data_IF_843580787093
#
_entry.id   IF_843580787093
#
_cell.length_a   1.000
_cell.length_b   1.000
_cell.length_c   1.000
_cell.angle_alpha   90.00
_cell.angle_beta   90.00
_cell.angle_gamma   90.00
#
_symmetry.space_group_name_H-M   'P 1'
#
loop_
_entity.id
_entity.type
_entity.pdbx_description
1 polymer ?
#
# COMPACT_ATOMS: atom_id res chain seq x y z
N UNK A 1 16.48 -46.01 -52.32
CA UNK A 1 17.49 -46.69 -50.86
C UNK A 1 19.05 -45.88 -51.71
N UNK A 2 19.53 -44.49 -51.47
CA UNK A 2 20.64 -44.11 -52.09
C UNK A 2 20.97 -43.05 -50.66
N UNK A 3 20.94 -43.21 -49.15
CA UNK A 3 21.39 -42.09 -48.79
C UNK A 3 22.43 -42.79 -47.46
N UNK A 4 22.86 -43.73 -47.92
CA UNK A 4 23.87 -44.55 -46.44
C UNK A 4 24.91 -44.35 -47.10
N UNK A 5 25.75 -44.38 -48.33
CA UNK A 5 26.93 -44.13 -49.20
C UNK A 5 27.86 -42.84 -48.56
N UNK A 6 26.99 -41.84 -48.34
CA UNK A 6 27.40 -40.64 -49.28
C UNK A 6 28.11 -39.79 -47.39
N UNK A 7 28.75 -40.43 -46.58
CA UNK A 7 29.32 -39.52 -45.39
C UNK A 7 30.60 -40.46 -45.06
N UNK A 8 30.71 -41.65 -45.20
CA UNK A 8 32.01 -42.06 -44.90
C UNK A 8 32.81 -41.97 -45.89
N UNK A 9 33.03 -42.07 -46.92
CA UNK A 9 33.83 -41.14 -47.85
C UNK A 9 34.56 -40.30 -47.71
N UNK A 10 33.39 -39.00 -47.21
CA UNK A 10 33.90 -38.09 -47.17
C UNK A 10 35.11 -37.47 -46.15
N UNK A 11 34.48 -38.23 -45.15
CA UNK A 11 35.54 -37.96 -43.51
C UNK A 11 36.88 -38.53 -43.51
N UNK A 12 36.77 -40.01 -44.01
CA UNK A 12 37.76 -41.11 -44.83
C UNK A 12 39.23 -40.19 -45.42
N UNK A 13 38.57 -39.24 -46.52
CA UNK A 13 39.75 -38.14 -46.93
C UNK A 13 40.33 -37.69 -46.15
N UNK A 14 39.59 -37.01 -45.42
CA UNK A 14 40.62 -36.23 -43.94
C UNK A 14 40.81 -37.17 -42.89
N UNK A 15 41.32 -38.56 -42.89
CA UNK A 15 41.79 -39.00 -41.98
C UNK A 15 42.92 -39.67 -42.75
N UNK A 16 42.66 -40.08 -44.12
CA UNK A 16 43.72 -40.67 -45.28
C UNK A 16 45.01 -39.66 -44.82
N UNK A 17 44.91 -38.27 -44.48
CA UNK A 17 46.26 -37.64 -44.80
C UNK A 17 46.96 -37.85 -43.09
N UNK A 18 47.99 -37.79 -43.53
CA UNK A 18 48.81 -37.53 -42.34
C UNK A 18 48.87 -36.45 -41.36
N UNK A 19 48.79 -36.99 -40.13
CA UNK A 19 48.74 -35.85 -38.87
C UNK A 19 50.14 -35.74 -38.85
N UNK A 20 51.22 -36.10 -39.37
CA UNK A 20 52.47 -35.59 -39.03
C UNK A 20 52.70 -34.38 -39.59
N UNK A 21 51.91 -33.61 -40.69
CA UNK A 21 52.32 -32.75 -41.58
C UNK A 21 51.58 -31.35 -41.08
N UNK A 22 52.19 -29.89 -41.05
CA UNK A 22 51.80 -28.64 -41.10
C UNK A 22 49.99 -28.80 -41.38
N UNK A 23 49.29 -27.81 -40.61
CA UNK A 23 47.87 -27.87 -40.97
C UNK A 23 47.62 -26.78 -42.61
N UNK A 24 48.48 -26.08 -42.82
CA UNK A 24 48.28 -25.72 -44.33
C UNK A 24 48.94 -26.50 -45.35
N UNK A 25 49.55 -27.55 -45.10
CA UNK A 25 50.10 -28.61 -45.77
C UNK A 25 49.40 -29.90 -46.18
N UNK A 26 48.27 -29.81 -44.88
CA UNK A 26 47.32 -30.86 -44.95
C UNK A 26 46.03 -30.54 -45.39
N UNK A 27 45.53 -28.93 -45.37
CA UNK A 27 44.55 -28.78 -46.36
C UNK A 27 45.33 -28.85 -47.88
N UNK A 28 46.92 -28.32 -48.13
CA UNK A 28 46.50 -28.36 -49.63
C UNK A 28 46.82 -29.85 -49.89
N UNK A 29 46.98 -30.80 -49.11
CA UNK A 29 46.96 -32.14 -49.55
C UNK A 29 45.58 -32.42 -49.22
N UNK A 30 44.64 -32.12 -48.52
CA UNK A 30 42.94 -32.37 -48.96
C UNK A 30 42.56 -31.69 -49.97
N UNK A 31 42.72 -30.30 -50.52
CA UNK A 31 42.05 -29.93 -51.87
C UNK A 31 42.37 -30.75 -52.60
N UNK A 32 43.73 -31.60 -52.86
CA UNK A 32 44.73 -32.31 -54.08
C UNK A 32 43.52 -34.02 -54.07
N UNK A 33 43.25 -34.06 -52.84
CA UNK A 33 42.73 -35.88 -51.94
C UNK A 33 41.33 -35.40 -52.64
N UNK A 34 40.66 -34.16 -52.12
CA UNK A 34 39.10 -34.17 -52.56
C UNK A 34 39.08 -33.75 -54.18
N UNK A 35 39.77 -33.26 -54.80
CA UNK A 35 39.70 -33.11 -56.46
C UNK A 35 39.88 -34.56 -57.24
N UNK A 36 40.28 -35.30 -56.72
CA UNK A 36 40.57 -36.89 -57.17
C UNK A 36 40.01 -37.82 -56.75
N UNK A 37 39.16 -37.54 -55.36
CA UNK A 37 38.26 -38.12 -55.69
C UNK A 37 36.68 -37.79 -56.21
N UNK A 38 36.55 -36.32 -56.68
CA UNK A 38 35.74 -35.89 -57.13
C UNK A 38 35.29 -36.49 -58.95
N UNK A 39 37.11 -36.16 -59.27
CA UNK A 39 37.22 -37.30 -60.56
C UNK A 39 36.74 -38.58 -60.71
N UNK A 40 37.17 -39.70 -59.80
CA UNK A 40 36.40 -40.53 -59.21
C UNK A 40 35.28 -40.99 -59.55
N UNK A 41 35.05 -39.82 -58.64
CA UNK A 41 33.04 -39.85 -58.23
C UNK A 41 32.08 -39.37 -59.63
N UNK A 42 32.51 -38.66 -60.37
CA UNK A 42 32.17 -38.12 -61.46
C UNK A 42 32.15 -39.28 -63.04
N UNK A 43 33.56 -40.13 -63.09
CA UNK A 43 34.53 -40.99 -63.50
C UNK A 43 33.16 -41.77 -64.13
N UNK A 44 32.56 -42.22 -63.41
CA UNK A 44 31.12 -43.68 -63.46
C UNK A 44 29.79 -42.93 -64.40
N UNK A 45 29.61 -41.27 -64.22
CA UNK A 45 28.60 -41.16 -64.84
C UNK A 45 28.59 -40.55 -66.02
N UNK A 46 30.31 -40.55 -66.67
CA UNK A 46 30.37 -39.84 -68.14
C UNK A 46 30.38 -41.54 -68.97
N UNK A 47 30.33 -42.68 -68.82
CA UNK A 47 30.78 -44.08 -68.96
C UNK A 47 29.89 -44.07 -70.43
N UNK A 48 28.69 -43.60 -70.47
CA UNK A 48 27.25 -43.71 -70.86
C UNK A 48 26.90 -42.64 -71.85
N UNK A 49 28.12 -41.49 -72.14
CA UNK A 49 27.58 -40.49 -72.98
C UNK A 49 28.43 -40.52 -74.24
N UNK A 50 27.27 -39.83 -75.49
CA UNK A 50 27.94 -40.44 -76.89
C UNK A 50 28.78 -39.35 -76.77
N UNK A 51 29.99 -39.84 -77.26
CA UNK A 51 31.17 -38.36 -77.53
C UNK A 51 32.33 -38.39 -76.92
N UNK A 52 31.88 -38.77 -75.34
CA UNK A 52 32.95 -38.82 -74.35
C UNK A 52 33.90 -39.78 -74.48
N UNK A 53 35.43 -39.63 -75.02
CA UNK A 53 36.72 -40.41 -74.40
C UNK A 53 37.34 -40.67 -72.86
N UNK A 54 36.51 -41.64 -72.46
CA UNK A 54 37.37 -42.15 -71.06
C UNK A 54 38.71 -41.66 -70.90
N UNK A 55 39.32 -42.33 -72.11
CA UNK A 55 41.08 -42.29 -72.13
C UNK A 55 41.24 -40.59 -72.21
N UNK A 56 40.71 -39.77 -72.54
CA UNK A 56 41.05 -38.07 -72.69
C UNK A 56 40.62 -37.67 -71.39
N UNK A 57 39.29 -37.84 -70.87
CA UNK A 57 39.08 -37.71 -69.88
C UNK A 57 40.31 -37.86 -68.70
N UNK A 58 40.39 -39.03 -68.32
CA UNK A 58 41.60 -39.24 -67.54
C UNK A 58 42.90 -38.21 -67.58
N UNK A 59 43.42 -38.49 -69.29
CA UNK A 59 44.58 -37.73 -69.04
C UNK A 59 44.64 -36.26 -69.26
N UNK A 60 42.95 -35.39 -69.14
CA UNK A 60 42.74 -34.12 -68.87
C UNK A 60 43.05 -34.22 -67.22
N UNK A 61 42.30 -35.31 -66.30
CA UNK A 61 42.16 -35.27 -65.00
C UNK A 61 43.63 -35.11 -64.03
N UNK A 62 44.50 -35.93 -65.19
CA UNK A 62 45.72 -36.39 -64.44
C UNK A 62 46.61 -35.03 -64.54
N UNK A 63 46.66 -34.34 -65.80
CA UNK A 63 47.24 -32.69 -66.22
C UNK A 63 46.48 -31.65 -65.23
N UNK A 64 45.35 -31.94 -64.78
CA UNK A 64 44.74 -30.79 -63.89
C UNK A 64 45.17 -30.81 -62.28
N UNK A 65 45.49 -32.42 -62.13
CA UNK A 65 45.72 -32.63 -61.03
C UNK A 65 47.10 -32.43 -60.45
N UNK A 66 48.10 -32.44 -61.84
CA UNK A 66 49.37 -31.81 -61.24
C UNK A 66 49.49 -30.68 -61.54
N UNK A 67 48.31 -29.54 -62.29
CA UNK A 67 49.00 -28.29 -62.12
C UNK A 67 48.16 -28.31 -60.73
N UNK A 68 47.05 -28.82 -60.29
CA UNK A 68 46.75 -28.01 -58.89
C UNK A 68 47.08 -28.65 -57.82
N UNK A 69 48.39 -29.55 -57.92
CA UNK A 69 49.14 -30.23 -57.09
C UNK A 69 50.29 -29.14 -56.92
N UNK A 70 51.04 -28.39 -58.03
CA UNK A 70 52.06 -27.49 -58.38
C UNK A 70 51.04 -25.71 -57.71
N UNK A 71 49.79 -26.10 -58.02
CA UNK A 71 49.25 -24.63 -57.39
C UNK A 71 49.13 -24.38 -55.97
N UNK A 72 48.52 -25.53 -55.13
CA UNK A 72 49.09 -26.07 -54.19
C UNK A 72 49.89 -25.69 -53.26
N UNK A 73 51.62 -26.38 -53.96
CA UNK A 73 52.53 -25.93 -53.31
C UNK A 73 52.72 -24.56 -53.28
N UNK A 74 52.24 -23.72 -54.59
CA UNK A 74 52.56 -22.30 -54.44
C UNK A 74 51.83 -21.85 -53.56
N UNK A 75 50.47 -21.56 -53.73
CA UNK A 75 49.77 -21.30 -52.63
C UNK A 75 50.31 -21.66 -50.93
N UNK A 76 51.03 -22.55 -50.59
CA UNK A 76 51.76 -22.77 -49.69
C UNK A 76 53.23 -21.89 -49.45
N UNK A 77 53.67 -21.92 -50.23
CA UNK A 77 54.96 -20.63 -50.40
C UNK A 77 54.97 -19.55 -50.71
N UNK A 78 53.91 -19.20 -51.04
CA UNK A 78 53.41 -17.53 -51.02
C UNK A 78 52.23 -17.29 -49.53
N UNK A 79 52.21 -18.28 -48.55
CA UNK A 79 51.54 -17.95 -47.27
C UNK A 79 49.76 -17.79 -47.29
N UNK A 80 49.27 -17.84 -48.41
CA UNK A 80 47.78 -18.00 -48.55
C UNK A 80 47.21 -19.23 -47.81
N UNK A 81 47.89 -20.20 -47.89
CA UNK A 81 47.09 -21.35 -46.84
C UNK A 81 47.26 -20.96 -45.59
N UNK A 82 48.56 -20.69 -44.82
CA UNK A 82 48.94 -20.12 -43.86
C UNK A 82 48.04 -19.30 -42.92
N UNK A 83 47.49 -18.10 -43.89
CA UNK A 83 46.49 -17.36 -43.20
C UNK A 83 45.18 -17.89 -43.44
N UNK A 84 44.77 -19.18 -43.63
CA UNK A 84 43.66 -20.05 -43.11
C UNK A 84 43.81 -20.20 -42.17
N UNK A 85 44.95 -20.62 -40.98
CA UNK A 85 44.96 -20.47 -39.93
C UNK A 85 44.79 -19.61 -39.37
N UNK A 86 46.10 -18.38 -39.48
CA UNK A 86 46.10 -17.34 -39.04
C UNK A 86 45.09 -16.89 -38.26
N UNK A 87 44.39 -16.70 -36.87
CA UNK A 87 43.36 -16.05 -35.82
C UNK A 87 43.84 -14.55 -36.79
N UNK A 88 43.41 -14.17 -37.98
CA UNK A 88 43.18 -12.14 -38.03
C UNK A 88 43.52 -11.65 -36.82
N UNK A 89 44.81 -10.54 -36.91
CA UNK A 89 45.19 -9.83 -36.04
C UNK A 89 43.72 -8.86 -35.40
N UNK A 90 41.85 -8.58 -36.47
CA UNK A 90 41.42 -8.53 -36.09
C UNK A 90 40.33 -9.04 -34.92
N UNK A 91 40.20 -10.03 -34.84
CA UNK A 91 40.28 -11.19 -33.85
C UNK A 91 40.39 -10.97 -32.36
N UNK A 92 41.53 -9.72 -32.14
CA UNK A 92 41.20 -9.61 -30.49
C UNK A 92 40.57 -7.97 -30.57
N UNK A 93 40.60 -7.56 -31.63
CA UNK A 93 39.87 -6.05 -31.69
C UNK A 93 38.11 -6.73 -31.31
N UNK A 94 37.69 -7.92 -32.43
CA UNK A 94 36.34 -8.71 -32.09
C UNK A 94 35.96 -9.20 -31.04
N UNK A 95 37.54 -9.81 -29.91
CA UNK A 95 36.71 -10.07 -28.90
C UNK A 95 36.61 -9.30 -27.76
N UNK A 96 37.20 -8.15 -27.71
CA UNK A 96 37.16 -6.90 -26.90
C UNK A 96 35.83 -6.38 -27.28
N UNK A 97 35.23 -6.21 -28.26
CA UNK A 97 34.22 -5.93 -28.85
C UNK A 97 32.97 -6.64 -28.45
N UNK A 98 33.03 -8.31 -28.37
CA UNK A 98 32.21 -9.33 -27.99
C UNK A 98 32.05 -9.47 -26.59
N UNK A 99 33.14 -8.73 -25.79
CA UNK A 99 33.18 -8.84 -23.93
C UNK A 99 32.39 -7.50 -23.80
N UNK A 100 32.57 -6.40 -24.66
CA UNK A 100 31.75 -5.17 -24.52
C UNK A 100 30.26 -5.30 -24.67
N UNK A 101 29.92 -5.84 -25.98
CA UNK A 101 28.90 -6.64 -26.54
C UNK A 101 27.80 -7.09 -25.24
N UNK A 102 28.85 -8.44 -24.74
CA UNK A 102 28.06 -9.24 -23.71
C UNK A 102 27.86 -8.22 -21.79
N UNK A 103 29.04 -7.21 -22.09
CA UNK A 103 28.64 -6.80 -20.72
C UNK A 103 27.37 -5.74 -20.87
N UNK A 104 27.32 -4.66 -22.44
CA UNK A 104 26.07 -4.03 -22.24
C UNK A 104 25.07 -4.98 -22.54
N UNK A 105 24.65 -6.23 -22.82
CA UNK A 105 23.95 -7.20 -22.51
C UNK A 105 23.47 -7.38 -21.14
N UNK A 106 24.33 -7.43 -20.05
CA UNK A 106 24.25 -7.79 -18.48
C UNK A 106 23.30 -6.45 -18.14
N UNK A 107 24.01 -5.08 -18.40
CA UNK A 107 23.20 -4.06 -18.39
C UNK A 107 21.66 -3.76 -18.34
N UNK A 108 21.61 -3.94 -19.87
CA UNK A 108 20.47 -3.88 -20.62
C UNK A 108 19.45 -5.16 -19.85
N UNK A 109 20.01 -6.21 -19.03
CA UNK A 109 18.39 -6.99 -18.56
C UNK A 109 18.55 -6.71 -17.12
N UNK A 110 19.50 -6.15 -16.31
CA UNK A 110 19.56 -5.35 -15.08
C UNK A 110 18.78 -4.28 -15.07
N UNK A 111 19.03 -3.04 -15.67
CA UNK A 111 18.11 -1.71 -16.17
C UNK A 111 16.34 -2.28 -16.60
N UNK A 112 16.48 -3.19 -17.55
CA UNK A 112 14.72 -4.35 -17.52
C UNK A 112 14.45 -4.58 -16.32
N UNK A 113 15.51 -5.28 -15.11
CA UNK A 113 14.22 -5.76 -14.15
C UNK A 113 14.31 -4.42 -13.45
N UNK A 114 15.14 -3.43 -13.17
CA UNK A 114 15.16 -2.32 -12.49
C UNK A 114 13.49 -1.44 -12.94
N UNK A 115 13.33 -1.71 -13.89
CA UNK A 115 12.50 -0.37 -14.10
C UNK A 115 11.06 -1.57 -14.33
N UNK A 116 10.98 -3.07 -14.34
CA UNK A 116 10.10 -3.52 -14.05
C UNK A 116 9.72 -3.53 -12.38
N UNK A 117 10.86 -3.20 -11.86
CA UNK A 117 10.28 -3.11 -9.87
C UNK A 117 10.21 -1.58 -9.77
N UNK A 118 10.95 -0.67 -10.11
CA UNK A 118 10.14 0.71 -10.17
C UNK A 118 8.09 0.70 -10.69
N UNK A 119 7.83 0.19 -11.67
CA UNK A 119 6.97 -0.03 -12.79
C UNK A 119 5.95 -0.55 -11.34
N UNK A 120 6.15 -1.98 -11.13
CA UNK A 120 5.36 -2.72 -9.85
C UNK A 120 5.53 -2.22 -8.75
N UNK A 121 6.77 -0.83 -8.16
CA UNK A 121 6.21 0.10 -6.93
C UNK A 121 5.42 1.26 -7.04
N UNK A 122 5.39 1.65 -8.13
CA UNK A 122 4.39 3.17 -8.84
C UNK A 122 3.07 2.19 -8.39
N UNK A 123 2.84 0.93 -9.36
CA UNK A 123 1.28 0.84 -9.47
C UNK A 123 1.11 0.52 -7.77
N UNK A 124 1.85 -0.18 -7.12
CA UNK A 124 1.27 -0.35 -5.90
C UNK A 124 1.08 1.06 -5.44
N UNK A 125 1.80 2.22 -5.33
CA UNK A 125 1.51 3.44 -4.28
C UNK A 125 0.37 4.31 -4.85
N UNK A 126 0.24 3.65 -6.26
CA UNK A 126 -0.68 4.69 -6.74
C UNK A 126 -2.35 3.74 -6.12
N UNK A 127 -2.31 2.44 -6.24
CA UNK A 127 -3.10 1.39 -5.80
C UNK A 127 -3.57 1.76 -4.08
N UNK A 128 -2.34 1.72 -3.67
CA UNK A 128 -2.62 2.58 -1.77
C UNK A 128 -2.99 3.97 -1.78
N UNK A 129 -2.76 4.64 -2.49
CA UNK A 129 -3.61 5.93 -2.57
C UNK A 129 -4.98 5.79 -3.34
N UNK A 130 -5.25 5.46 -4.07
CA UNK A 130 -6.67 5.01 -4.67
C UNK A 130 -7.38 4.26 -3.60
N UNK A 131 -6.94 3.38 -2.78
CA UNK A 131 -7.64 2.12 -1.40
C UNK A 131 -7.63 3.41 -0.68
N UNK A 132 -6.82 4.60 -0.08
CA UNK A 132 -6.70 5.09 0.75
C UNK A 132 -7.92 6.69 0.71
N UNK A 133 -7.68 6.98 -0.66
CA UNK A 133 -8.87 7.71 -1.23
C UNK A 133 -10.25 7.46 -0.74
N UNK A 134 -10.35 5.77 -1.27
CA UNK A 134 -11.65 5.28 -1.25
C UNK A 134 -12.15 4.51 0.18
N UNK A 135 -11.14 4.27 1.17
CA UNK A 135 -11.41 4.49 2.66
C UNK A 135 -11.77 5.76 3.38
N UNK A 136 -10.91 6.94 2.70
CA UNK A 136 -11.03 7.95 4.03
C UNK A 136 -12.67 8.24 2.91
N UNK A 137 -12.94 8.36 2.05
CA UNK A 137 -14.93 8.45 1.63
C UNK A 137 -15.26 7.55 1.90
N UNK A 138 -15.37 6.51 2.19
CA UNK A 138 -16.28 5.32 3.01
C UNK A 138 -16.09 5.66 4.58
N UNK A 139 -14.82 5.98 5.08
CA UNK A 139 -15.06 6.75 6.48
C UNK A 139 -15.99 7.70 6.26
N UNK A 140 -15.79 9.00 5.85
CA UNK A 140 -16.41 10.37 5.41
C UNK A 140 -17.96 9.83 5.49
N UNK A 141 -18.21 8.80 5.03
CA UNK A 141 -19.57 8.38 4.63
C UNK A 141 -20.27 7.60 6.02
N UNK A 142 -19.54 6.68 6.46
CA UNK A 142 -20.06 6.20 8.37
C UNK A 142 -19.51 6.97 9.65
N UNK A 143 -18.85 8.43 8.97
CA UNK A 143 -18.46 9.38 10.11
C UNK A 143 -19.08 10.37 10.16
N UNK A 144 -20.42 10.28 10.21
CA UNK A 144 -21.75 10.81 10.93
C UNK A 144 -21.43 10.92 12.44
N UNK A 145 -20.10 10.79 13.09
CA UNK A 145 -20.27 10.94 14.13
C UNK A 145 -21.17 9.96 15.17
N UNK A 146 -21.10 9.21 15.53
CA UNK A 146 -20.88 8.39 16.41
C UNK A 146 -19.06 7.52 17.08
N UNK A 147 -19.05 8.86 17.91
CA UNK A 147 -17.69 9.09 18.02
C UNK A 147 -17.78 7.61 19.29
N UNK A 148 -17.51 6.12 19.47
CA UNK A 148 -17.43 4.98 19.79
C UNK A 148 -16.35 4.80 20.92
N UNK A 149 -16.70 4.73 22.31
CA UNK A 149 -15.79 5.33 23.11
C UNK A 149 -14.12 3.85 23.08
N UNK A 150 -14.03 3.43 22.05
CA UNK A 150 -13.25 2.84 21.96
C UNK A 150 -11.93 3.15 21.46
N UNK A 151 -12.00 4.39 20.99
CA UNK A 151 -10.82 5.14 20.31
C UNK A 151 -9.69 5.71 21.43
N UNK A 152 -9.96 5.09 22.99
CA UNK A 152 -8.68 5.96 24.16
C UNK A 152 -8.06 4.68 24.13
N UNK A 153 -8.02 3.46 23.50
CA UNK A 153 -7.19 2.39 24.25
C UNK A 153 -5.70 2.17 24.40
N UNK A 154 -5.24 3.22 23.51
CA UNK A 154 -3.55 3.96 22.67
C UNK A 154 -3.07 4.73 23.75
N UNK A 155 -4.09 6.20 24.10
CA UNK A 155 -3.75 7.16 24.65
C UNK A 155 -2.75 7.35 25.71
N UNK A 156 -2.19 8.02 25.81
CA UNK A 156 -0.96 8.09 26.96
C UNK A 156 -2.01 8.40 28.01
N UNK A 157 -2.52 9.36 27.82
CA UNK A 157 -3.91 9.81 28.84
C UNK A 157 -5.13 9.15 29.28
N UNK A 158 -4.93 7.62 28.25
CA UNK A 158 -6.37 6.63 29.22
C UNK A 158 -6.65 6.47 30.51
N UNK A 159 -5.91 6.90 31.38
CA UNK A 159 -6.04 6.30 32.70
C UNK A 159 -7.03 7.88 32.97
N UNK A 160 -6.65 8.74 32.27
CA UNK A 160 -7.41 10.51 32.78
C UNK A 160 -8.87 10.06 32.45
N UNK A 161 -8.75 9.43 30.77
CA UNK A 161 -9.79 9.87 29.90
C UNK A 161 -10.55 8.63 30.58
N UNK A 162 -10.59 7.37 30.97
CA UNK A 162 -11.55 6.43 32.11
C UNK A 162 -11.76 7.18 33.16
N UNK A 163 -11.13 7.62 33.79
CA UNK A 163 -11.76 8.73 35.13
C UNK A 163 -12.70 9.45 34.92
N UNK A 164 -13.24 9.80 33.88
CA UNK A 164 -14.82 10.74 33.76
C UNK A 164 -15.66 10.51 34.64
N UNK A 165 -16.03 11.67 35.50
CA UNK A 165 -17.43 11.29 36.62
C UNK A 165 -18.60 11.29 35.72
N UNK A 166 -19.36 10.59 36.31
CA UNK A 166 -21.16 11.05 35.46
C UNK A 166 -21.53 12.84 36.16
N UNK A 167 -21.48 13.48 35.10
CA UNK A 167 -21.95 15.07 35.96
C UNK A 167 -23.67 14.50 35.40
N UNK A 168 -23.90 14.05 34.25
CA UNK A 168 -25.89 14.25 34.52
C UNK A 168 -26.06 13.49 36.15
N UNK A 169 -25.21 12.44 36.75
CA UNK A 169 -25.55 11.98 37.50
C UNK A 169 -25.47 12.54 38.65
N UNK A 170 -24.65 13.58 38.83
CA UNK A 170 -24.19 14.91 39.66
C UNK A 170 -25.36 15.88 39.41
N UNK A 171 -26.02 16.25 37.97
CA UNK A 171 -26.76 17.43 37.85
C UNK A 171 -28.45 16.43 37.72
N UNK A 172 -28.43 15.41 38.37
CA UNK A 172 -29.99 15.25 38.60
C UNK A 172 -29.78 14.70 40.19
N UNK A 173 -28.62 14.97 40.96
CA UNK A 173 -28.81 14.89 42.26
C UNK A 173 -29.17 16.49 43.13
N UNK A 174 -28.31 17.30 41.82
CA UNK A 174 -29.07 19.24 42.43
C UNK A 174 -30.47 19.14 41.98
N UNK A 175 -30.93 18.27 41.32
CA UNK A 175 -32.25 18.58 40.66
C UNK A 175 -33.32 17.80 42.32
N UNK A 176 -32.15 16.58 42.72
CA UNK A 176 -33.40 16.44 44.19
C UNK A 176 -33.19 17.31 45.24
N UNK A 177 -32.19 17.49 45.63
CA UNK A 177 -31.43 18.69 46.18
C UNK A 177 -33.06 20.02 46.51
N UNK A 178 -33.15 20.06 45.10
CA UNK A 178 -33.83 21.53 45.01
C UNK A 178 -35.36 21.06 45.51
N UNK A 179 -35.62 20.29 45.21
CA UNK A 179 -36.88 19.75 45.08
C UNK A 179 -37.26 19.17 46.89
N UNK A 180 -36.43 18.67 47.53
CA UNK A 180 -35.87 18.85 49.13
C UNK A 180 -36.38 19.96 49.87
N UNK A 181 -35.56 21.10 49.08
CA UNK A 181 -35.18 22.38 49.70
C UNK A 181 -36.62 23.16 49.53
N UNK A 182 -37.74 22.55 48.29
CA UNK A 182 -39.01 23.10 48.06
C UNK A 182 -40.07 22.90 48.87
N UNK A 183 -40.00 21.08 49.46
CA UNK A 183 -40.79 20.88 50.64
C UNK A 183 -40.33 21.34 51.84
N UNK A 184 -39.39 21.53 51.96
CA UNK A 184 -39.12 22.08 53.71
C UNK A 184 -39.32 23.84 53.31
N UNK A 185 -39.40 24.54 52.44
CA UNK A 185 -39.77 25.74 52.55
C UNK A 185 -41.73 26.01 52.68
N UNK A 186 -42.03 24.64 51.76
CA UNK A 186 -43.46 24.45 52.30
C UNK A 186 -43.79 24.09 53.59
N UNK A 187 -43.28 23.51 54.17
CA UNK A 187 -43.55 23.09 55.34
C UNK A 187 -43.33 24.08 56.66
N UNK A 188 -41.69 24.85 56.39
CA UNK A 188 -42.42 26.26 57.15
C UNK A 188 -43.05 26.96 57.08
N UNK A 189 -43.79 27.51 55.63
CA UNK A 189 -44.50 28.46 55.73
C UNK A 189 -45.87 27.36 55.76
N UNK A 190 -46.13 26.74 55.87
CA UNK A 190 -47.59 25.84 56.16
C UNK A 190 -47.15 26.12 57.66
N UNK A 191 -46.15 25.53 58.70
CA UNK A 191 -46.33 26.14 60.06
C UNK A 191 -46.42 27.56 60.41
N UNK A 192 -45.83 28.49 59.82
CA UNK A 192 -46.28 29.74 60.05
C UNK A 192 -47.48 30.33 60.05
N UNK A 193 -48.50 29.60 58.88
CA UNK A 193 -49.55 30.42 58.56
C UNK A 193 -50.67 29.78 59.31
N UNK A 194 -50.11 28.14 60.09
CA UNK A 194 -50.79 27.70 61.10
C UNK A 194 -50.56 28.67 62.67
N UNK A 195 -49.79 28.82 63.06
CA UNK A 195 -49.17 29.99 64.17
C UNK A 195 -50.03 30.86 63.90
N UNK A 196 -49.78 32.08 62.88
CA UNK A 196 -50.62 32.95 62.36
C UNK A 196 -52.42 32.65 62.81
N UNK A 197 -52.61 31.70 62.08
CA UNK A 197 -54.41 31.33 62.36
C UNK A 197 -54.37 31.16 63.77
N UNK A 198 -53.33 30.23 64.81
CA UNK A 198 -53.91 30.61 66.11
C UNK A 198 -53.84 31.77 67.01
N UNK A 199 -52.34 32.24 66.57
CA UNK A 199 -52.44 33.75 66.89
C UNK A 199 -54.06 34.76 66.74
N UNK A 200 -54.40 34.59 65.86
CA UNK A 200 -55.65 35.39 65.13
C UNK A 200 -57.00 34.79 66.39
N UNK A 201 -56.95 33.90 66.03
CA UNK A 201 -58.45 33.17 67.01
C UNK A 201 -57.83 33.40 68.54
N UNK A 202 -57.10 33.27 68.86
CA UNK A 202 -56.33 33.49 70.16
C UNK A 202 -56.68 35.04 70.66
N UNK A 203 -56.62 35.63 69.86
CA UNK A 203 -56.98 37.61 70.06
C UNK A 203 -58.42 37.64 69.71
N UNK A 204 -58.75 37.10 68.87
CA UNK A 204 -60.59 37.40 68.64
C UNK A 204 -60.95 36.73 70.01
N UNK A 205 -60.43 35.94 70.68
CA UNK A 205 -61.13 35.25 71.72
C UNK A 205 -61.32 36.31 72.76
N UNK A 206 -59.99 36.36 73.30
CA UNK A 206 -59.66 37.68 74.00
C UNK A 206 -60.28 38.87 74.20
N UNK A 207 -60.38 39.26 72.86
CA UNK A 207 -60.93 40.03 72.42
C UNK A 207 -62.82 40.39 72.42
N UNK A 208 -62.82 38.94 72.58
CA UNK A 208 -64.66 38.62 72.53
C UNK A 208 -64.64 38.72 74.52
N UNK A 209 -64.53 37.93 74.71
CA UNK A 209 -64.00 37.84 76.78
C UNK A 209 -63.99 39.82 76.96
N UNK A 210 -63.14 40.02 76.56
CA UNK A 210 -62.62 41.52 76.99
C UNK A 210 -63.84 42.57 76.80
N UNK A 211 -64.80 42.14 75.19
CA UNK A 211 -66.06 42.95 75.32
C UNK A 211 -67.00 42.63 76.00
N UNK A 212 -66.92 40.85 76.46
CA UNK A 212 -68.39 40.54 77.36
C UNK A 212 -68.23 41.09 78.74
N UNK A 213 -66.78 41.18 79.18
CA UNK A 213 -66.52 41.73 80.56
C UNK A 213 -66.91 42.72 80.34
N UNK A 214 -66.44 44.29 79.55
CA UNK A 214 -66.45 45.31 79.62
C UNK A 214 -68.36 45.50 79.26
N UNK A 215 -68.68 45.16 78.51
CA UNK A 215 -70.67 45.02 78.66
C UNK A 215 -71.08 44.52 80.26
N UNK A 216 -70.51 43.18 80.75
CA UNK A 216 -70.92 42.99 82.21
C UNK A 216 -71.26 44.53 83.01
N UNK A 217 -69.51 44.74 82.90
CA UNK A 217 -69.51 46.00 84.17
C UNK A 217 -69.93 47.12 83.76
N UNK A 218 -70.17 47.71 82.49
CA UNK A 218 -70.73 49.16 81.77
C UNK A 218 -72.16 49.17 81.84
N UNK A 219 -72.82 47.68 81.62
CA UNK A 219 -74.22 47.02 81.61
C UNK A 219 -74.89 47.17 83.25
N UNK A 220 -74.47 46.39 83.65
CA UNK A 220 -75.11 46.31 84.76
C UNK A 220 -74.57 47.95 85.71
N UNK A 221 -74.25 48.62 84.90
CA UNK A 221 -74.68 50.13 85.75
C UNK A 221 -75.37 51.12 85.39
N UNK A 222 -76.78 50.38 85.85
CA UNK A 222 -77.98 51.05 85.99
C UNK A 222 -78.13 52.91 86.14
N UNK A 223 -78.52 53.89 85.82
CA UNK A 223 -77.85 55.02 85.96
C UNK A 223 -77.53 55.76 87.32
N UNK A 224 -76.60 55.35 87.47
CA UNK A 224 -76.08 55.42 88.56
C UNK A 224 -75.00 56.59 88.92
N UNK A 225 -74.83 57.61 89.77
CA UNK A 225 -73.85 58.74 89.94
C UNK A 225 -72.45 58.96 89.28
N UNK A 226 -71.69 57.60 89.15
CA UNK A 226 -70.33 57.54 88.91
C UNK A 226 -70.55 57.30 87.27
N UNK A 227 -71.74 57.00 86.31
CA UNK A 227 -71.38 57.53 85.10
C UNK A 227 -71.26 59.06 84.96
N UNK A 228 -71.53 59.74 85.40
CA UNK A 228 -71.12 60.89 84.78
C UNK A 228 -69.60 61.52 85.05
N UNK A 229 -68.77 60.55 85.98
CA UNK A 229 -67.75 60.77 86.22
C UNK A 229 -66.57 60.34 84.86
N UNK A 230 -67.17 59.24 84.39
CA UNK A 230 -66.90 58.92 83.52
C UNK A 230 -66.81 60.19 82.43
N UNK A 231 -67.63 60.06 81.95
CA UNK A 231 -68.50 61.13 80.62
C UNK A 231 -67.52 62.33 81.11
N UNK A 232 -66.98 62.76 81.99
CA UNK A 232 -66.70 63.83 82.69
C UNK A 232 -64.78 63.69 81.65
N UNK A 233 -64.23 62.36 82.19
CA UNK A 233 -62.76 61.96 81.63
C UNK A 233 -62.78 62.13 79.80
N UNK A 234 -63.75 61.62 79.72
CA UNK A 234 -63.91 61.98 77.83
C UNK A 234 -63.49 63.36 77.15
N UNK A 235 -63.88 64.54 77.86
CA UNK A 235 -64.41 65.60 77.37
C UNK A 235 -63.03 66.37 78.01
N UNK A 236 -61.65 66.13 77.81
CA UNK A 236 -60.53 66.79 77.81
C UNK A 236 -59.69 66.31 77.03
N UNK A 237 -59.65 67.16 75.53
CA UNK A 237 -59.18 67.06 74.71
C UNK A 237 -57.48 68.40 75.29
N UNK A 238 -56.34 68.19 75.14
CA UNK A 238 -55.57 68.89 74.77
C UNK A 238 -54.33 68.27 73.67
N UNK A 239 -54.35 68.72 72.47
CA UNK A 239 -53.47 69.56 71.69
C UNK A 239 -52.39 69.40 72.09
N UNK A 240 -51.61 68.36 71.54
CA UNK A 240 -50.06 68.28 70.57
C UNK A 240 -50.21 67.33 69.97
#
# INVERSE_FOLDING_TARGET
MTSVFRSETMEELSRSISANLAESKRLGALLLSSFQFSVQKLEPFLKDTEGFSLESFRAKASSLSEELKHFAESLESNGTLQKCFEDSKGKASDLSLETSVAEMKEYITKFSLERQSWDQLLQRYQKEAEDIISRESVETKVTEVEVEPATYLGSSQSEVLHTKPDYQKILQNQNKIFDYMELMMDELQGSVKQLQAFMAESTQCLQKVSVQLGKRSTQQLDPSPARKLLKLQLRNPPLL
#
